data_IF_455609287240
#
_entry.id   IF_455609287240
#
_cell.length_a   1.000
_cell.length_b   1.000
_cell.length_c   1.000
_cell.angle_alpha   90.00
_cell.angle_beta   90.00
_cell.angle_gamma   90.00
#
_symmetry.space_group_name_H-M   'P 1'
#
loop_
_entity.id
_entity.type
_entity.pdbx_description
1 polymer ?
#
# COMPACT_ATOMS: atom_id res chain seq x y z
N UNK A 1 -16.81 8.10 4.00
CA UNK A 1 -15.90 6.82 3.58
C UNK A 1 -15.11 7.79 3.20
N UNK A 2 -13.65 7.01 3.57
CA UNK A 2 -12.34 7.68 2.93
C UNK A 2 -11.64 6.56 2.14
N UNK A 3 -11.52 6.74 1.17
CA UNK A 3 -10.92 6.16 0.06
C UNK A 3 -9.04 5.83 0.00
N UNK A 4 -8.71 4.79 0.23
CA UNK A 4 -7.09 5.10 -0.07
C UNK A 4 -6.83 3.89 -1.23
N UNK A 5 -6.47 4.68 -2.31
CA UNK A 5 -5.87 4.16 -3.78
C UNK A 5 -5.05 3.13 -3.53
N UNK A 6 -4.80 2.02 -4.55
CA UNK A 6 -3.69 0.74 -4.64
C UNK A 6 -3.10 1.48 -5.39
N UNK A 7 -2.00 -0.23 -6.02
CA UNK A 7 -1.20 0.70 -6.89
C UNK A 7 0.32 0.29 -6.62
N UNK A 8 0.44 -1.41 -5.20
CA UNK A 8 1.63 -1.78 -5.12
C UNK A 8 2.51 -0.98 -4.48
N UNK A 9 1.81 0.67 -3.71
CA UNK A 9 2.56 1.07 -2.85
C UNK A 9 3.52 2.02 -3.88
N UNK A 10 3.60 1.93 -5.18
CA UNK A 10 4.70 2.84 -5.96
C UNK A 10 3.89 4.14 -7.38
N UNK A 11 2.48 3.93 -7.54
CA UNK A 11 2.05 4.45 -7.95
C UNK A 11 0.87 4.72 -7.86
N UNK A 12 0.24 5.88 -7.97
CA UNK A 12 -1.98 6.02 -8.30
C UNK A 12 -1.79 7.51 -7.63
N UNK A 13 -3.01 7.96 -7.42
CA UNK A 13 -3.84 9.23 -7.15
C UNK A 13 -5.10 9.01 -6.71
N UNK A 14 -5.79 10.11 -5.77
CA UNK A 14 -6.79 9.70 -5.31
C UNK A 14 -7.59 9.72 -6.54
N UNK A 15 -7.93 10.64 -7.51
CA UNK A 15 -8.51 10.89 -8.54
C UNK A 15 -8.83 9.38 -9.44
N UNK A 16 -7.73 8.59 -9.59
CA UNK A 16 -7.27 7.14 -10.25
C UNK A 16 -7.12 8.01 -11.62
N UNK A 17 -7.57 6.69 -12.66
CA UNK A 17 -7.43 6.55 -13.99
C UNK A 17 -8.65 7.63 -14.54
N UNK A 18 -8.47 8.33 -15.58
CA UNK A 18 -9.50 8.70 -16.10
C UNK A 18 -9.42 7.68 -17.87
N UNK A 19 -10.98 7.70 -17.78
CA UNK A 19 -11.66 6.83 -19.48
C UNK A 19 -12.52 7.99 -19.52
N UNK A 20 -12.87 8.51 -20.72
CA UNK A 20 -13.67 8.89 -21.66
C UNK A 20 -14.35 10.05 -20.42
N UNK A 21 -13.37 10.83 -20.08
CA UNK A 21 -13.93 12.26 -19.10
C UNK A 21 -14.39 11.27 -17.56
N UNK A 22 -14.34 10.42 -16.98
CA UNK A 22 -14.67 9.50 -16.14
C UNK A 22 -13.73 9.21 -15.14
N UNK A 23 -13.57 10.09 -13.97
CA UNK A 23 -12.02 9.59 -13.09
C UNK A 23 -12.83 8.03 -12.22
N UNK A 24 -11.88 7.33 -12.36
CA UNK A 24 -12.15 5.47 -11.92
C UNK A 24 -12.42 5.65 -9.87
N UNK A 25 -12.03 6.97 -9.72
CA UNK A 25 -12.55 7.34 -8.22
C UNK A 25 -13.04 8.11 -7.66
N UNK A 26 -14.00 8.65 -9.15
CA UNK A 26 -14.81 10.19 -8.43
C UNK A 26 -16.25 9.26 -7.90
N UNK A 27 -16.17 9.92 -6.83
CA UNK A 27 -17.32 9.65 -5.66
C UNK A 27 -18.46 10.01 -5.99
N UNK A 28 -19.39 10.24 -6.72
CA UNK A 28 -20.38 10.63 -6.79
C UNK A 28 -21.35 9.52 -6.84
N UNK A 29 -21.02 8.38 -7.76
CA UNK A 29 -22.27 7.41 -7.67
C UNK A 29 -22.36 6.77 -6.47
N UNK A 30 -21.22 6.56 -5.33
CA UNK A 30 -21.24 5.90 -4.15
C UNK A 30 -21.62 7.17 -2.95
N UNK A 31 -21.75 8.21 -3.20
CA UNK A 31 -21.86 9.02 -2.64
C UNK A 31 -23.65 9.42 -2.68
N UNK A 32 -24.47 8.99 -3.41
CA UNK A 32 -25.39 9.50 -4.16
C UNK A 32 -26.41 8.30 -3.93
N UNK A 33 -26.44 7.09 -4.05
CA UNK A 33 -26.95 5.56 -3.92
C UNK A 33 -26.61 5.41 -2.28
N UNK A 34 -25.41 5.52 -1.73
CA UNK A 34 -25.70 5.42 -0.46
C UNK A 34 -25.71 6.54 0.59
N UNK A 35 -25.82 7.38 -0.15
CA UNK A 35 -26.26 8.74 1.02
C UNK A 35 -25.46 8.62 1.71
N UNK A 36 -24.00 8.92 1.53
CA UNK A 36 -23.10 9.11 2.18
C UNK A 36 -21.82 10.09 2.01
N UNK A 37 -20.77 10.44 2.04
CA UNK A 37 -19.66 11.47 2.00
C UNK A 37 -18.78 10.58 1.61
N UNK A 38 -18.04 10.56 0.54
CA UNK A 38 -16.78 10.43 0.07
C UNK A 38 -15.29 10.69 -0.41
N UNK A 39 -14.64 10.77 0.30
CA UNK A 39 -13.28 11.44 0.59
C UNK A 39 -12.43 10.49 -0.36
N UNK A 40 -11.75 11.08 -1.54
CA UNK A 40 -10.56 11.09 -1.98
C UNK A 40 -9.38 11.65 -1.89
N UNK A 41 -8.11 11.26 -1.66
CA UNK A 41 -6.99 11.88 -1.25
C UNK A 41 -5.72 11.25 -1.91
N UNK A 42 -4.38 12.11 -1.76
CA UNK A 42 -3.27 11.60 -2.12
C UNK A 42 -2.39 11.44 -1.48
N UNK A 43 -2.02 10.53 -1.14
CA UNK A 43 0.08 9.89 -0.03
C UNK A 43 1.02 9.91 -0.91
N UNK A 44 2.51 9.98 -0.03
CA UNK A 44 3.25 9.58 -1.09
C UNK A 44 3.33 7.96 -1.42
N UNK A 45 3.70 8.28 -2.63
CA UNK A 45 4.21 6.30 -3.11
C UNK A 45 6.23 6.23 -2.91
N UNK A 46 6.08 5.12 -3.90
CA UNK A 46 7.46 4.52 -4.53
C UNK A 46 8.63 5.01 -3.36
N UNK A 47 9.60 5.03 -3.20
CA UNK A 47 10.97 5.66 -2.44
C UNK A 47 10.61 7.06 -1.80
N UNK A 48 9.87 7.91 -2.28
CA UNK A 48 9.28 8.88 -1.61
C UNK A 48 8.09 8.52 -0.46
N UNK A 49 7.59 7.69 -0.43
CA UNK A 49 6.33 7.38 0.27
C UNK A 49 7.01 6.28 1.43
N UNK A 50 7.92 5.66 0.82
CA UNK A 50 8.71 4.38 1.71
C UNK A 50 9.71 3.73 1.84
N UNK A 51 10.78 4.65 1.43
CA UNK A 51 11.78 4.20 1.58
C UNK A 51 12.33 4.55 3.19
N UNK A 52 12.88 3.04 3.61
CA UNK A 52 13.88 3.27 5.51
C UNK A 52 15.04 2.52 5.07
N UNK A 53 15.76 2.85 6.25
CA UNK A 53 16.95 2.65 6.42
C UNK A 53 16.96 1.33 7.62
N UNK A 54 15.77 0.86 8.16
CA UNK A 54 15.30 0.22 9.50
C UNK A 54 15.75 0.64 10.53
N UNK A 55 16.05 1.89 10.82
CA UNK A 55 16.80 3.14 12.13
C UNK A 55 16.32 3.97 11.84
N UNK A 56 16.11 5.04 13.08
CA UNK A 56 15.65 6.34 13.31
C UNK A 56 15.78 7.41 12.29
N UNK A 57 17.03 7.04 11.43
CA UNK A 57 17.71 8.22 10.18
C UNK A 57 16.78 8.24 9.29
N UNK A 58 15.93 6.86 8.72
CA UNK A 58 14.51 7.01 7.76
C UNK A 58 13.95 5.94 8.29
N UNK A 59 12.73 5.77 9.77
CA UNK A 59 11.99 5.15 10.24
C UNK A 59 11.27 4.22 8.60
N UNK A 60 11.07 4.80 7.98
CA UNK A 60 9.74 4.71 6.73
C UNK A 60 8.56 4.67 6.82
N UNK A 61 7.51 4.60 6.15
CA UNK A 61 6.00 4.42 6.23
C UNK A 61 5.37 5.77 6.28
N UNK A 62 6.33 6.66 5.27
CA UNK A 62 5.68 8.12 5.16
C UNK A 62 4.62 8.16 4.84
N UNK A 63 4.44 7.43 3.58
CA UNK A 63 2.97 6.79 2.82
C UNK A 63 2.18 6.64 3.73
N UNK A 64 2.19 5.83 4.52
CA UNK A 64 0.89 5.59 5.62
C UNK A 64 0.56 6.75 6.77
N UNK A 65 2.16 7.69 6.75
CA UNK A 65 1.48 8.65 7.89
C UNK A 65 0.94 10.21 6.80
N UNK A 66 1.36 10.23 5.88
CA UNK A 66 0.53 10.92 4.58
C UNK A 66 -1.39 10.43 4.89
N UNK A 67 -1.34 9.13 4.99
CA UNK A 67 -2.89 8.73 5.38
C UNK A 67 -3.45 8.85 6.50
N UNK A 68 -2.71 8.64 7.65
CA UNK A 68 -3.20 9.28 8.92
C UNK A 68 -3.97 10.62 9.10
N UNK A 69 -2.19 11.20 8.18
CA UNK A 69 -3.18 12.68 8.56
C UNK A 69 -4.21 13.07 7.42
N UNK A 70 -4.40 12.45 6.52
CA UNK A 70 -5.89 12.37 5.85
C UNK A 70 -7.10 12.23 6.79
N UNK A 71 -7.19 11.05 7.04
CA UNK A 71 -8.10 10.72 8.05
C UNK A 71 -8.09 11.24 9.57
N UNK A 72 -7.40 12.25 9.48
CA UNK A 72 -6.88 12.82 11.49
C UNK A 72 -7.74 13.92 11.06
N UNK A 73 -7.25 14.85 9.64
CA UNK A 73 -7.97 15.69 8.98
C UNK A 73 -9.30 15.49 8.77
N UNK A 74 -10.17 14.76 8.18
CA UNK A 74 -11.26 14.03 8.65
C UNK A 74 -12.44 14.16 9.49
N UNK A 75 -11.60 13.35 10.37
CA UNK A 75 -11.90 13.73 11.77
C UNK A 75 -12.38 14.86 12.39
N UNK A 76 -11.49 15.25 11.94
CA UNK A 76 -11.47 17.34 12.88
C UNK A 76 -12.54 18.09 11.47
N UNK A 77 -12.43 17.92 10.82
CA UNK A 77 -13.26 18.81 9.46
C UNK A 77 -14.16 18.54 8.89
N UNK A 78 -15.16 16.65 8.55
CA UNK A 78 -16.05 16.55 8.04
C UNK A 78 -17.36 16.93 8.52
N UNK A 79 -17.43 17.72 9.80
CA UNK A 79 -18.78 17.34 10.69
C UNK A 79 -19.65 19.34 9.58
N UNK A 80 -18.07 20.36 9.10
CA UNK A 80 -18.66 21.30 8.64
C UNK A 80 -18.60 21.12 6.83
N UNK A 81 -18.43 19.98 6.67
CA UNK A 81 -19.13 19.58 5.30
C UNK A 81 -20.54 18.87 5.31
N UNK A 82 -20.93 18.34 6.57
CA UNK A 82 -22.67 17.55 7.05
C UNK A 82 -22.11 16.47 7.40
N UNK A 83 -20.73 15.83 7.48
CA UNK A 83 -20.53 14.70 8.01
C UNK A 83 -20.57 14.27 9.36
N UNK A 84 -20.53 13.16 9.74
CA UNK A 84 -20.04 12.71 11.07
C UNK A 84 -19.39 11.87 11.18
N UNK A 85 -18.40 12.79 12.19
CA UNK A 85 -17.32 12.61 12.44
C UNK A 85 -16.71 11.08 13.27
N UNK A 86 -17.69 10.66 13.80
CA UNK A 86 -17.91 9.02 14.74
C UNK A 86 -18.35 8.40 14.29
N UNK A 87 -18.52 8.52 12.63
CA UNK A 87 -18.69 7.50 11.68
C UNK A 87 -18.17 7.23 10.57
N UNK A 88 -16.33 7.22 10.54
CA UNK A 88 -15.62 7.28 9.53
C UNK A 88 -15.70 5.45 9.13
N UNK A 89 -15.82 5.49 7.58
CA UNK A 89 -15.07 4.20 7.10
C UNK A 89 -13.99 4.53 6.15
N UNK A 90 -12.84 3.79 6.28
CA UNK A 90 -12.44 3.77 5.34
C UNK A 90 -12.07 2.54 4.60
N UNK A 91 -12.09 2.66 3.54
CA UNK A 91 -11.93 1.74 2.01
C UNK A 91 -10.69 1.71 1.33
N UNK A 92 -10.67 0.36 0.55
CA UNK A 92 -9.34 0.20 -0.57
C UNK A 92 -9.37 -0.81 -0.96
N UNK A 93 -9.03 -0.75 -2.17
CA UNK A 93 -8.28 -2.21 -3.05
C UNK A 93 -6.48 -2.31 -3.16
N UNK A 94 -6.10 -3.46 -3.39
CA UNK A 94 -5.20 -3.75 -3.07
C UNK A 94 -4.05 -3.30 -2.11
N UNK A 95 -2.93 -2.83 -2.46
CA UNK A 95 -1.90 -1.91 -1.89
C UNK A 95 -3.05 -0.89 -0.50
N UNK A 96 -4.05 -0.07 -0.91
CA UNK A 96 -4.93 0.61 -0.54
C UNK A 96 -5.77 0.15 0.88
N UNK A 97 -6.00 -1.30 0.25
CA UNK A 97 -6.58 -2.59 1.26
C UNK A 97 -5.70 -2.72 2.16
N UNK A 98 -4.38 -3.28 2.09
CA UNK A 98 -3.28 -3.48 2.81
C UNK A 98 -3.05 -2.22 3.81
N UNK A 99 -3.24 -1.14 3.21
CA UNK A 99 -3.29 0.42 3.76
C UNK A 99 -4.25 0.34 5.00
N UNK A 100 -5.49 0.07 4.30
CA UNK A 100 -7.08 0.34 5.23
C UNK A 100 -6.34 -0.62 6.93
N UNK A 101 -5.95 -1.94 6.54
CA UNK A 101 -6.08 -2.92 7.37
C UNK A 101 -4.13 -2.47 8.40
N UNK A 102 -3.58 -1.38 7.96
CA UNK A 102 -2.34 -1.06 8.65
C UNK A 102 -2.89 0.28 9.34
N UNK A 103 -3.80 0.84 8.72
CA UNK A 103 -4.40 1.99 9.33
C UNK A 103 -4.90 1.41 10.57
N UNK A 104 -6.04 0.48 11.01
CA UNK A 104 -6.25 -0.45 11.75
C UNK A 104 -5.32 -0.96 12.70
N UNK A 105 -4.90 -1.42 12.10
CA UNK A 105 -3.54 -1.45 13.20
C UNK A 105 -2.96 -1.01 13.72
N UNK A 106 -2.38 0.02 13.37
CA UNK A 106 -1.80 1.40 14.04
C UNK A 106 -2.64 1.96 15.36
N UNK A 107 -1.49 1.89 16.39
CA UNK A 107 -2.26 2.68 17.69
C UNK A 107 -2.45 4.46 17.65
N UNK A 108 -2.14 4.94 16.35
CA UNK A 108 -2.70 5.94 16.53
C UNK A 108 -3.89 6.19 15.41
N UNK A 109 -4.37 5.55 15.06
CA UNK A 109 -5.69 5.70 14.47
C UNK A 109 -7.07 5.08 15.39
N UNK A 110 -6.47 4.68 16.98
CA UNK A 110 -7.45 4.90 17.54
C UNK A 110 -8.55 5.69 18.30
N UNK A 111 -10.09 5.46 17.68
CA UNK A 111 -11.17 6.50 17.80
C UNK A 111 -11.35 7.01 17.04
N UNK A 112 -10.40 7.23 15.99
CA UNK A 112 -10.53 7.96 14.60
C UNK A 112 -11.47 7.05 13.47
N UNK A 113 -11.33 5.99 13.19
CA UNK A 113 -11.73 5.25 12.45
C UNK A 113 -13.21 4.32 13.53
N UNK A 114 -13.92 3.76 12.67
CA UNK A 114 -15.40 3.33 12.76
C UNK A 114 -15.24 1.84 12.33
N UNK A 115 -15.29 2.07 10.65
CA UNK A 115 -15.28 0.82 9.92
C UNK A 115 -14.48 0.85 8.78
N UNK A 116 -13.87 -0.66 9.07
CA UNK A 116 -13.07 -0.36 7.69
C UNK A 116 -13.14 -1.57 6.50
N UNK A 117 -12.74 -1.36 5.22
CA UNK A 117 -13.27 -2.58 4.28
C UNK A 117 -11.57 -2.49 3.49
N UNK A 118 -11.16 -3.39 3.00
CA UNK A 118 -10.29 -4.26 2.58
C UNK A 118 -10.39 -4.97 1.31
N UNK A 119 -10.49 -4.95 0.25
CA UNK A 119 -10.66 -5.36 -1.02
C UNK A 119 -9.17 -5.72 -1.63
N UNK A 120 -8.69 -7.10 -2.15
CA UNK A 120 -7.49 -8.12 -2.76
C UNK A 120 -6.43 -7.47 -1.85
N UNK A 121 -6.77 -7.46 -0.32
CA UNK A 121 -5.19 -6.81 0.16
C UNK A 121 -5.65 -6.89 2.03
N UNK A 122 -4.11 -7.16 2.88
CA UNK A 122 -4.43 -7.33 3.96
C UNK A 122 -3.43 -7.11 4.37
N UNK A 123 -3.00 -6.29 5.61
CA UNK A 123 -1.89 -6.38 6.41
C UNK A 123 -0.86 -7.32 6.59
N UNK A 124 -1.53 -8.45 6.06
CA UNK A 124 -0.54 -10.52 6.67
C UNK A 124 -0.10 -10.56 5.18
N UNK A 125 -0.78 -9.79 4.10
CA UNK A 125 0.15 -10.36 2.68
C UNK A 125 1.19 -9.93 2.77
N UNK A 126 2.30 -11.18 2.03
CA UNK A 126 3.48 -11.46 1.84
C UNK A 126 4.13 -9.85 1.47
N UNK A 127 3.81 -9.09 0.25
CA UNK A 127 4.07 -7.85 0.23
C UNK A 127 3.54 -6.52 0.18
N UNK A 128 3.16 -6.52 1.28
CA UNK A 128 2.36 -5.36 2.55
C UNK A 128 3.54 -4.78 3.11
N UNK A 129 4.49 -5.54 3.86
CA UNK A 129 5.37 -5.37 4.65
C UNK A 129 7.02 -5.22 4.08
N UNK A 130 7.78 -4.79 4.26
CA UNK A 130 9.31 -4.94 3.54
C UNK A 130 10.31 -5.48 4.77
N UNK A 131 10.83 -6.48 3.97
CA UNK A 131 11.68 -7.25 5.54
C UNK A 131 13.12 -6.82 5.59
N UNK A 132 13.26 -6.48 4.33
CA UNK A 132 14.94 -5.74 4.21
C UNK A 132 15.23 -4.37 3.75
N UNK A 133 14.97 -3.51 4.54
CA UNK A 133 14.57 -1.81 4.07
C UNK A 133 15.77 -1.18 3.82
N UNK A 134 16.98 -1.70 4.39
CA UNK A 134 18.08 -1.15 4.87
C UNK A 134 18.93 -1.08 3.29
N UNK A 135 18.52 -2.96 2.46
CA UNK A 135 18.99 -3.19 1.15
C UNK A 135 18.56 -2.42 0.27
N UNK A 136 17.27 -2.06 0.05
CA UNK A 136 16.63 -1.13 -0.94
C UNK A 136 17.42 0.18 -1.07
N UNK A 137 17.35 0.65 0.51
CA UNK A 137 17.77 1.61 0.95
C UNK A 137 19.32 1.98 -0.02
N UNK A 138 20.36 1.23 0.19
CA UNK A 138 21.50 1.01 -0.02
C UNK A 138 21.56 0.86 -1.94
N UNK A 139 20.66 0.17 -2.44
CA UNK A 139 20.49 -0.40 -4.02
C UNK A 139 20.37 1.48 -4.30
N UNK A 140 19.38 1.82 -3.76
CA UNK A 140 18.78 3.50 -4.33
C UNK A 140 19.53 4.24 -4.02
N UNK A 141 20.69 4.29 -2.60
CA UNK A 141 21.20 5.26 -2.96
C UNK A 141 23.28 4.77 -3.41
N UNK A 142 23.26 3.97 -3.78
CA UNK A 142 24.02 3.35 -4.93
C UNK A 142 23.85 4.12 -6.46
N UNK A 143 22.17 4.48 -6.74
CA UNK A 143 21.78 4.55 -8.16
C UNK A 143 22.12 5.95 -8.28
N UNK A 144 21.99 6.93 -6.86
CA UNK A 144 22.35 8.47 -7.12
C UNK A 144 23.31 8.45 -6.86
N UNK A 145 24.13 8.36 -6.52
CA UNK A 145 25.87 8.43 -5.89
C UNK A 145 26.13 8.96 -4.29
N UNK A 146 24.78 8.36 -3.81
CA UNK A 146 24.54 8.53 -2.16
C UNK A 146 25.08 7.39 -1.59
N UNK A 147 26.06 6.11 -1.73
CA UNK A 147 26.32 5.62 -0.87
C UNK A 147 27.28 5.99 -0.05
N UNK A 148 27.09 5.41 1.45
CA UNK A 148 27.91 5.71 2.47
C UNK A 148 27.89 4.89 3.37
N UNK A 149 28.71 4.33 4.42
CA UNK A 149 28.49 2.97 5.14
C UNK A 149 27.61 3.79 6.34
N UNK A 150 27.65 4.81 6.83
CA UNK A 150 26.23 5.40 7.87
C UNK A 150 25.09 5.46 7.15
N UNK A 151 23.87 5.29 7.75
CA UNK A 151 22.77 5.45 7.53
C UNK A 151 22.23 7.03 7.70
N UNK A 152 22.80 7.71 9.00
CA UNK A 152 22.19 9.22 8.72
C UNK A 152 23.46 10.03 7.70
N UNK A 153 24.54 9.41 7.22
CA UNK A 153 25.23 10.40 6.12
C UNK A 153 24.50 10.00 4.83
N UNK A 154 24.21 8.73 4.40
CA UNK A 154 23.54 8.40 3.41
C UNK A 154 21.61 9.49 3.33
N UNK A 155 21.01 8.98 4.43
CA UNK A 155 19.99 9.97 4.34
C UNK A 155 20.06 11.55 4.03
N UNK A 156 21.28 11.89 4.76
CA UNK A 156 21.20 13.53 4.59
C UNK A 156 21.69 13.65 3.15
N UNK A 157 22.65 12.89 2.22
CA UNK A 157 22.61 12.83 0.83
C UNK A 157 21.13 12.45 0.06
N UNK A 158 20.40 11.63 0.39
CA UNK A 158 19.25 10.95 -0.57
C UNK A 158 18.47 12.59 -0.04
N UNK A 159 18.20 13.19 0.87
CA UNK A 159 17.59 13.87 1.66
C UNK A 159 17.35 15.47 0.21
N UNK A 160 18.39 15.46 0.07
CA UNK A 160 19.60 16.71 -1.18
C UNK A 160 19.10 16.42 -2.48
N UNK A 161 19.04 15.17 -2.67
CA UNK A 161 18.80 14.70 -4.27
C UNK A 161 17.84 14.91 -4.69
N UNK A 162 17.47 15.24 -6.23
CA UNK A 162 16.99 15.62 -6.88
C UNK A 162 15.20 14.41 -6.59
N UNK A 163 14.27 14.49 -6.56
CA UNK A 163 13.36 13.73 -6.18
C UNK A 163 12.80 12.71 -7.21
N UNK A 164 13.46 13.44 -8.98
CA UNK A 164 12.49 12.52 -9.83
C UNK A 164 14.29 11.46 -9.60
N UNK A 165 15.16 11.59 -9.62
CA UNK A 165 16.17 10.68 -9.41
C UNK A 165 16.28 9.71 -8.44
N UNK A 166 15.81 10.10 -7.38
CA UNK A 166 15.26 9.52 -6.29
C UNK A 166 14.02 7.63 -7.06
N UNK A 167 12.86 8.57 -7.63
CA UNK A 167 11.87 7.90 -7.85
C UNK A 167 12.06 6.79 -9.19
N UNK A 168 12.96 7.35 -10.24
CA UNK A 168 13.57 6.23 -11.26
C UNK A 168 14.51 5.72 -10.99
N UNK A 169 15.61 5.86 -9.77
CA UNK A 169 16.74 5.00 -9.60
C UNK A 169 16.19 3.66 -9.54
N UNK A 170 14.97 3.26 -9.11
CA UNK A 170 14.81 1.58 -9.09
C UNK A 170 13.74 1.05 -9.62
N UNK A 171 13.26 1.00 -11.16
CA UNK A 171 12.46 0.87 -11.85
C UNK A 171 11.87 -0.39 -12.05
N UNK A 172 10.83 -1.05 -11.58
CA UNK A 172 9.65 -1.87 -11.61
C UNK A 172 10.13 -3.21 -12.74
N UNK A 173 10.57 -3.75 -12.78
CA UNK A 173 10.86 -4.70 -14.03
C UNK A 173 9.41 -5.73 -14.39
N UNK A 174 8.84 -5.72 -15.31
CA UNK A 174 7.64 -6.43 -15.58
C UNK A 174 7.58 -7.61 -16.87
N UNK A 175 8.90 -7.73 -17.37
CA UNK A 175 9.72 -8.57 -18.34
C UNK A 175 11.00 -9.11 -18.37
N UNK A 176 10.85 -10.74 -18.39
CA UNK A 176 12.14 -11.20 -17.95
C UNK A 176 12.83 -11.34 -16.81
N UNK A 177 11.48 -11.50 -15.84
CA UNK A 177 11.63 -11.78 -14.36
C UNK A 177 12.30 -12.96 -13.86
N UNK A 178 13.37 -12.65 -13.24
CA UNK A 178 14.13 -13.89 -12.52
C UNK A 178 13.76 -14.45 -10.83
N UNK A 179 12.55 -13.89 -10.58
CA UNK A 179 11.72 -14.10 -9.71
C UNK A 179 10.35 -13.68 -9.70
N UNK A 180 9.20 -14.51 -9.21
CA UNK A 180 8.35 -13.74 -9.06
C UNK A 180 8.05 -11.90 -9.06
N UNK A 181 6.99 -11.35 -10.00
CA UNK A 181 6.64 -9.73 -9.96
C UNK A 181 6.60 -9.18 -8.13
N UNK A 182 5.90 -10.09 -7.56
CA UNK A 182 5.56 -9.55 -6.14
C UNK A 182 6.55 -9.23 -5.74
N UNK A 183 7.51 -10.08 -5.53
CA UNK A 183 8.74 -9.57 -4.64
C UNK A 183 10.15 -8.74 -5.05
N UNK A 184 9.20 -8.04 -6.74
CA UNK A 184 10.04 -6.57 -6.92
C UNK A 184 9.15 -5.21 -6.22
N UNK A 185 8.09 -5.66 -5.70
CA UNK A 185 7.85 -4.54 -5.16
C UNK A 185 8.41 -4.27 -3.87
N UNK A 186 9.60 -3.29 -3.80
CA UNK A 186 10.63 -3.47 -3.05
C UNK A 186 9.74 -2.08 -2.08
N UNK A 187 9.23 -1.25 -2.79
CA UNK A 187 8.93 -0.07 -1.76
C UNK A 187 7.59 -0.22 -1.01
N UNK A 188 7.84 -0.84 0.08
CA UNK A 188 6.35 -1.42 0.79
C UNK A 188 6.53 -0.90 2.35
N UNK A 189 5.29 -0.53 3.40
CA UNK A 189 5.79 -0.34 4.39
C UNK A 189 6.55 -1.24 5.70
N UNK A 190 6.78 -0.86 6.52
CA UNK A 190 8.26 -1.70 7.26
C UNK A 190 7.57 -1.04 8.71
N UNK A 191 7.95 -2.52 10.10
CA UNK A 191 7.44 -2.55 10.75
C UNK A 191 8.66 -1.97 11.61
N UNK A 192 8.36 -0.35 12.17
CA UNK A 192 9.17 0.46 12.53
C UNK A 192 9.16 0.93 13.96
N UNK A 193 8.79 0.43 14.46
CA UNK A 193 8.33 -0.07 16.00
C UNK A 193 7.64 1.52 16.45
N UNK A 194 7.06 2.12 16.00
CA UNK A 194 6.27 3.15 15.94
C UNK A 194 4.96 3.39 15.53
N UNK A 195 4.57 3.56 13.95
CA UNK A 195 3.14 3.66 13.13
C UNK A 195 2.93 2.11 13.40
N UNK A 196 3.53 1.25 12.86
CA UNK A 196 3.37 -0.25 12.92
C UNK A 196 4.60 -0.91 14.21
N UNK A 197 4.30 -0.92 15.03
CA UNK A 197 5.01 -1.07 16.12
C UNK A 197 5.57 -2.65 16.67
N UNK A 198 5.00 -3.68 15.98
CA UNK A 198 5.10 -5.30 15.58
C UNK A 198 4.70 -5.82 14.64
N UNK A 199 5.19 -7.06 14.17
CA UNK A 199 4.18 -7.40 13.15
C UNK A 199 2.60 -7.61 13.39
N UNK A 200 2.34 -7.35 12.08
CA UNK A 200 0.69 -7.15 12.22
C UNK A 200 -0.26 -8.04 12.34
N UNK A 201 0.09 -9.36 12.28
CA UNK A 201 -0.42 -10.47 12.70
C UNK A 201 -0.67 -10.25 14.53
N UNK A 202 0.15 -9.95 15.06
CA UNK A 202 0.21 -9.35 16.58
C UNK A 202 -0.94 -7.87 16.56
N UNK A 203 -1.10 -7.80 16.27
CA UNK A 203 -1.70 -5.90 16.02
C UNK A 203 -3.40 -6.04 16.19
N UNK A 204 -4.12 -7.21 15.98
CA UNK A 204 -5.18 -7.04 15.92
C UNK A 204 -6.26 -6.21 16.95
N UNK A 205 -5.82 -6.72 18.44
CA UNK A 205 -6.23 -5.99 19.11
C UNK A 205 -6.98 -4.55 19.13
N UNK A 206 -6.02 -3.87 17.96
CA UNK A 206 -5.81 -2.21 17.91
C UNK A 206 -7.64 -2.33 17.36
N UNK A 207 -7.64 -3.56 16.54
CA UNK A 207 -8.70 -3.16 15.58
C UNK A 207 -10.11 -3.49 16.18
N UNK A 208 -10.11 -3.73 17.62
CA UNK A 208 -11.58 -4.94 18.29
C UNK A 208 -12.68 -3.97 18.25
N UNK A 209 -12.80 -2.87 17.69
CA UNK A 209 -13.59 -1.62 18.05
C UNK A 209 -14.39 -1.57 16.55
N UNK A 210 -13.99 -1.96 15.92
CA UNK A 210 -13.81 -1.45 14.15
C UNK A 210 -14.47 -2.60 13.63
N UNK A 211 -15.42 -2.10 12.59
CA UNK A 211 -16.68 -2.86 12.02
C UNK A 211 -15.83 -3.39 10.60
N UNK A 212 -15.18 -4.79 10.40
CA UNK A 212 -14.43 -4.99 9.54
C UNK A 212 -15.24 -6.15 8.44
N UNK A 213 -14.48 -5.48 6.99
CA UNK A 213 -15.28 -6.53 5.85
C UNK A 213 -13.43 -6.58 5.22
N UNK A 214 -13.62 -7.79 4.73
CA UNK A 214 -12.38 -8.21 4.05
C UNK A 214 -12.88 -9.22 3.00
N UNK A 215 -12.45 -9.21 1.46
CA UNK A 215 -12.62 -9.92 0.50
C UNK A 215 -11.65 -9.64 -0.56
N UNK A 216 -11.77 -11.16 -1.37
CA UNK A 216 -10.97 -11.43 -2.48
C UNK A 216 -11.80 -11.61 -3.76
N UNK A 217 -11.33 -11.27 -4.87
CA UNK A 217 -11.47 -11.75 -6.46
C UNK A 217 -11.45 -13.16 -5.97
N UNK A 218 -11.88 -13.82 -7.42
CA UNK A 218 -11.37 -15.27 -7.61
C UNK A 218 -10.52 -15.75 -8.16
N UNK A 219 -10.27 -14.50 -9.39
CA UNK A 219 -8.57 -14.50 -9.85
C UNK A 219 -7.61 -13.30 -9.62
N UNK A 220 -7.78 -12.86 -8.31
CA UNK A 220 -6.73 -11.95 -8.13
C UNK A 220 -5.40 -11.75 -8.24
N UNK A 221 -4.63 -13.33 -8.16
CA UNK A 221 -3.51 -13.81 -8.78
C UNK A 221 -3.29 -13.28 -9.72
N UNK A 222 -4.37 -13.46 -10.77
CA UNK A 222 -4.20 -13.62 -12.18
C UNK A 222 -3.42 -13.01 -12.83
N UNK A 223 -3.41 -11.57 -12.44
CA UNK A 223 -2.44 -10.20 -13.11
C UNK A 223 -0.79 -10.65 -12.82
N UNK A 224 -0.68 -10.73 -11.83
CA UNK A 224 0.79 -11.34 -11.37
C UNK A 224 1.35 -12.54 -12.01
N UNK A 225 0.57 -13.52 -11.82
CA UNK A 225 0.97 -15.06 -12.21
C UNK A 225 0.97 -14.79 -13.82
N UNK A 226 -0.20 -14.06 -14.89
CA UNK A 226 -0.02 -14.05 -15.97
C UNK A 226 1.28 -13.00 -16.78
N UNK A 227 2.31 -12.17 -15.96
CA UNK A 227 3.32 -11.85 -15.94
C UNK A 227 4.69 -12.55 -15.76
N UNK A 228 4.66 -13.21 -14.98
CA UNK A 228 5.16 -14.37 -13.91
C UNK A 228 5.93 -15.49 -15.26
N UNK A 229 4.54 -16.24 -16.00
CA UNK A 229 4.59 -17.08 -16.93
C UNK A 229 3.44 -16.43 -17.58
N UNK A 230 3.72 -15.81 -18.89
CA UNK A 230 2.97 -15.24 -19.96
C UNK A 230 1.90 -16.33 -20.60
N UNK A 231 2.33 -17.60 -20.50
CA UNK A 231 1.55 -18.47 -21.09
C UNK A 231 -0.01 -18.57 -20.53
N UNK A 232 0.10 -19.06 -19.52
CA UNK A 232 -1.28 -18.16 -18.39
C UNK A 232 -2.46 -17.73 -19.72
N UNK A 233 -1.64 -16.77 -20.10
CA UNK A 233 -2.78 -15.49 -21.06
C UNK A 233 -3.27 -15.94 -22.31
N UNK A 234 -2.23 -17.13 -22.82
CA UNK A 234 -2.75 -17.67 -23.64
C UNK A 234 -3.92 -18.63 -23.95
N UNK A 235 -4.96 -18.64 -25.10
CA UNK A 235 -6.09 -19.01 -25.07
C UNK A 235 -6.04 -20.36 -25.55
N UNK A 236 -6.42 -21.77 -25.45
CA UNK A 236 -6.28 -22.71 -26.22
C UNK A 236 -5.61 -23.96 -25.66
N UNK A 237 -4.61 -24.01 -24.61
CA UNK A 237 -3.82 -24.63 -23.90
C UNK A 237 -4.37 -25.08 -22.62
N UNK A 238 -4.61 -26.37 -22.34
CA UNK A 238 -5.54 -27.42 -21.39
C UNK A 238 -3.60 -27.64 -20.80
N UNK A 239 -3.49 -26.62 -19.41
CA UNK A 239 -2.41 -27.27 -19.04
C UNK A 239 -2.89 -28.38 -18.26
N UNK A 240 -1.86 -29.68 -18.52
CA UNK A 240 -2.43 -30.52 -17.73
C UNK A 240 -2.04 -30.13 -16.30
N UNK A 241 -3.10 -30.34 -15.40
CA UNK A 241 -3.04 -30.53 -13.91
C UNK A 241 -1.91 -31.89 -13.37
N UNK A 242 -0.67 -31.23 -13.31
CA UNK A 242 0.60 -31.59 -13.10
C UNK A 242 1.87 -30.96 -13.15
N UNK A 243 2.09 -30.04 -13.54
CA UNK A 243 3.42 -29.12 -13.24
C UNK A 243 2.91 -28.11 -12.27
N UNK A 244 3.73 -28.36 -11.18
CA UNK A 244 3.18 -27.61 -9.65
C UNK A 244 3.38 -25.98 -9.62
N UNK A 245 2.25 -25.33 -9.98
CA UNK A 245 2.11 -23.85 -9.71
C UNK A 245 1.97 -24.43 -7.76
N UNK A 246 2.50 -24.02 -7.62
CA UNK A 246 2.72 -24.09 -5.85
C UNK A 246 1.60 -22.80 -5.50
N UNK A 247 0.29 -22.94 -5.81
CA UNK A 247 -0.49 -22.24 -5.11
C UNK A 247 -0.26 -22.35 -3.57
N UNK A 248 0.15 -21.36 -3.37
CA UNK A 248 0.06 -21.03 -1.39
C UNK A 248 -1.49 -20.71 -1.25
N UNK A 249 -2.22 -21.63 -0.94
CA UNK A 249 -3.35 -22.43 -0.34
C UNK A 249 -3.36 -23.09 0.57
N UNK A 250 -2.36 -22.65 1.98
CA UNK A 250 -2.56 -23.03 3.27
C UNK A 250 -1.02 -23.00 3.59
N UNK A 251 -1.33 -21.71 5.05
CA UNK A 251 -0.28 -21.41 6.20
C UNK A 251 -1.44 -20.82 7.27
N UNK A 252 -2.55 -21.35 7.83
CA UNK A 252 -3.32 -21.12 8.79
C UNK A 252 -2.45 -20.48 9.94
#
# INVERSE_FOLDING_TARGET
MIWIFGGGFLVGSGQGANFLNNYLYDGLEIATRGRVIVVTFNYRVGPLGFLSTGDANAPGNQGLWDQHMAISWVKRNIAAFGGDPNKITIFGESAGAASVSLQTLSPYNKGLIKRAISQSGVATCSWAIQRNPLYWAQQLAAKVGCQRNDSAAMMHCLKITDPEAITLAIPLKLINLENPLIFNLVWAPVIDGNFIPDEPKKLYRNAAGIDYIAGVNNMDGHLFAGLDVPSINKAGKTYPYGAGVILFTELV
#
